data_IF_149275445480
#
_entry.id   IF_149275445480
#
_cell.length_a   1.000
_cell.length_b   1.000
_cell.length_c   1.000
_cell.angle_alpha   90.00
_cell.angle_beta   90.00
_cell.angle_gamma   90.00
#
_symmetry.space_group_name_H-M   'P 1'
#
loop_
_entity.id
_entity.type
_entity.pdbx_description
1 polymer ?
#
# COMPACT_ATOMS: atom_id res chain seq x y z
N UNK A 1 -9.46 -65.41 7.94
CA UNK A 1 -8.34 -64.30 8.02
C UNK A 1 -7.62 -63.63 7.43
N UNK A 2 -8.31 -63.22 6.01
CA UNK A 2 -6.94 -63.02 5.13
C UNK A 2 -7.91 -61.81 4.05
N UNK A 3 -8.43 -60.90 4.77
CA UNK A 3 -9.41 -59.85 4.14
C UNK A 3 -9.01 -58.58 4.98
N UNK A 4 -8.25 -58.34 5.91
CA UNK A 4 -7.94 -57.08 6.52
C UNK A 4 -6.43 -57.12 5.97
N UNK A 5 -5.61 -57.76 5.80
CA UNK A 5 -4.66 -57.19 5.29
C UNK A 5 -3.76 -56.56 3.81
N UNK A 6 -5.24 -56.80 2.97
CA UNK A 6 -4.97 -56.22 1.79
C UNK A 6 -5.95 -54.92 1.27
N UNK A 7 -6.20 -54.47 2.35
CA UNK A 7 -7.10 -53.17 2.63
C UNK A 7 -6.03 -52.28 2.97
N UNK A 8 -4.99 -52.53 4.01
CA UNK A 8 -4.08 -51.91 4.24
C UNK A 8 -2.95 -51.26 3.64
N UNK A 9 -2.62 -52.59 2.51
CA UNK A 9 -1.50 -52.26 1.51
C UNK A 9 -2.04 -51.35 0.47
N UNK A 10 -3.54 -50.53 0.20
CA UNK A 10 -4.27 -50.09 -0.59
C UNK A 10 -3.89 -48.74 -0.30
N UNK A 11 -4.35 -48.31 1.07
CA UNK A 11 -4.34 -47.31 1.46
C UNK A 11 -2.59 -46.82 1.47
N UNK A 12 -1.56 -47.51 1.64
CA UNK A 12 -0.43 -46.75 1.78
C UNK A 12 0.62 -46.77 0.65
N UNK A 13 -0.21 -47.00 -0.96
CA UNK A 13 -0.12 -47.25 -1.89
C UNK A 13 -0.53 -45.97 -2.47
N UNK A 14 -1.69 -45.43 -2.38
CA UNK A 14 -2.64 -44.17 -2.38
C UNK A 14 -1.48 -43.10 -1.90
N UNK A 15 -1.26 -42.75 -0.45
CA UNK A 15 -0.27 -42.08 -0.12
C UNK A 15 0.97 -41.77 -0.23
N UNK A 16 1.64 -43.01 -1.41
CA UNK A 16 2.84 -42.42 -2.02
C UNK A 16 2.55 -42.14 -3.31
N UNK A 17 1.70 -41.73 -4.05
CA UNK A 17 2.27 -41.10 -5.30
C UNK A 17 1.38 -39.82 -5.16
N UNK A 18 1.39 -39.33 -4.16
CA UNK A 18 1.03 -37.65 -4.32
C UNK A 18 1.88 -36.94 -3.41
N UNK A 19 2.95 -37.61 -2.92
CA UNK A 19 3.77 -36.58 -2.66
C UNK A 19 4.68 -35.75 -3.75
N UNK A 20 3.75 -34.67 -3.94
CA UNK A 20 4.49 -33.75 -4.56
C UNK A 20 5.78 -33.17 -3.62
N UNK A 21 7.08 -33.35 -3.81
CA UNK A 21 8.33 -32.95 -2.65
C UNK A 21 7.81 -31.57 -3.01
N UNK A 22 7.35 -30.92 -2.13
CA UNK A 22 7.68 -29.56 -1.93
C UNK A 22 9.09 -29.45 -1.24
N UNK A 23 9.71 -28.53 -2.01
CA UNK A 23 10.90 -27.73 -1.24
C UNK A 23 10.89 -27.44 0.25
N UNK A 24 11.32 -28.32 1.02
CA UNK A 24 11.89 -27.37 2.40
C UNK A 24 11.63 -26.26 2.36
N UNK A 25 10.38 -25.29 2.78
CA UNK A 25 11.03 -23.97 3.05
C UNK A 25 11.78 -23.53 4.35
N UNK A 26 12.37 -22.86 4.06
CA UNK A 26 13.01 -22.76 5.77
C UNK A 26 12.67 -21.62 5.96
N UNK A 27 12.12 -22.51 7.57
CA UNK A 27 11.12 -21.73 8.39
C UNK A 27 12.25 -21.46 9.24
N UNK A 28 11.62 -19.82 9.16
CA UNK A 28 12.42 -18.67 10.10
C UNK A 28 11.53 -18.51 11.43
N UNK A 29 10.72 -18.85 11.78
CA UNK A 29 9.99 -18.89 12.98
C UNK A 29 9.67 -17.93 13.75
N UNK A 30 10.01 -16.74 12.87
CA UNK A 30 9.88 -15.40 13.05
C UNK A 30 8.74 -14.59 12.29
N UNK A 31 8.19 -13.96 13.06
CA UNK A 31 7.04 -13.12 12.68
C UNK A 31 7.70 -12.20 11.42
N UNK A 32 7.56 -11.82 10.24
CA UNK A 32 8.45 -10.80 9.19
C UNK A 32 7.21 -10.68 8.06
N UNK A 33 7.40 -9.41 7.46
CA UNK A 33 6.61 -9.05 6.38
C UNK A 33 7.51 -9.52 5.14
N UNK A 34 6.14 -9.98 4.01
CA UNK A 34 6.63 -10.74 3.22
C UNK A 34 5.95 -9.52 2.17
N UNK A 35 6.46 -9.73 0.76
CA UNK A 35 5.70 -9.18 -0.55
C UNK A 35 5.33 -10.53 -1.50
N UNK A 36 4.11 -10.09 -1.60
CA UNK A 36 3.53 -11.18 -2.77
C UNK A 36 2.96 -10.56 -3.69
N UNK A 37 3.32 -10.96 -5.19
CA UNK A 37 2.72 -10.64 -6.47
C UNK A 37 1.24 -11.19 -6.89
N UNK A 38 0.47 -10.34 -7.25
CA UNK A 38 -0.83 -10.38 -7.64
C UNK A 38 -0.98 -9.85 -9.20
N UNK A 39 -1.97 -10.36 -9.36
CA UNK A 39 -2.41 -8.97 -10.98
C UNK A 39 -2.81 -7.98 -10.68
N UNK A 40 -2.76 -6.99 -11.43
CA UNK A 40 -2.58 -5.62 -11.01
C UNK A 40 -3.97 -5.28 -11.51
N UNK A 41 -4.83 -4.83 -10.47
CA UNK A 41 -6.03 -4.50 -9.88
C UNK A 41 -6.89 -5.55 -9.36
N UNK A 42 -6.54 -6.41 -8.76
CA UNK A 42 -6.72 -7.84 -8.06
C UNK A 42 -6.25 -7.89 -6.62
N UNK A 43 -4.96 -6.84 -6.30
CA UNK A 43 -4.87 -6.69 -5.13
C UNK A 43 -5.85 -6.54 -3.56
N UNK A 44 -6.56 -5.43 -3.79
CA UNK A 44 -7.83 -5.25 -2.72
C UNK A 44 -8.81 -7.23 -2.42
N UNK A 45 -8.79 -7.37 -3.73
CA UNK A 45 -9.72 -8.62 -3.56
C UNK A 45 -8.81 -9.85 -3.75
N UNK A 46 -7.79 -9.98 -3.64
CA UNK A 46 -6.20 -10.85 -2.82
C UNK A 46 -6.69 -10.82 -1.59
N UNK A 47 -6.22 -9.41 -1.01
CA UNK A 47 -6.71 -9.01 0.42
C UNK A 47 -7.48 -9.71 1.06
N UNK A 48 -8.94 -9.87 0.43
CA UNK A 48 -10.26 -9.83 0.75
C UNK A 48 -10.05 -11.57 1.04
N UNK A 49 -10.10 -11.96 -0.71
CA UNK A 49 -9.61 -13.78 -0.28
C UNK A 49 -8.82 -14.28 0.72
N UNK A 50 -7.57 -13.61 1.20
CA UNK A 50 -6.66 -14.12 1.39
C UNK A 50 -7.49 -14.08 2.90
N UNK A 51 -7.93 -12.94 3.78
CA UNK A 51 -7.89 -12.67 5.13
C UNK A 51 -9.74 -13.85 5.48
N UNK A 52 -10.32 -13.92 4.08
CA UNK A 52 -11.02 -14.79 4.51
C UNK A 52 -10.83 -16.33 5.01
N UNK A 53 -9.46 -16.35 3.84
CA UNK A 53 -9.21 -17.68 3.85
C UNK A 53 -8.36 -18.02 5.29
N UNK A 54 -7.88 -17.24 5.99
CA UNK A 54 -7.22 -16.91 7.47
C UNK A 54 -7.95 -17.64 8.50
N UNK A 55 -8.90 -17.00 8.32
CA UNK A 55 -10.43 -17.12 9.07
C UNK A 55 -10.71 -18.25 8.83
N UNK A 56 -11.26 -19.08 7.68
CA UNK A 56 -12.17 -20.41 6.99
C UNK A 56 -10.76 -21.69 7.48
N UNK A 57 -9.70 -20.95 7.62
CA UNK A 57 -8.47 -22.20 7.48
C UNK A 57 -7.85 -22.45 9.25
N UNK A 58 -8.25 -21.44 10.27
CA UNK A 58 -7.51 -21.13 11.30
C UNK A 58 -6.06 -20.52 11.54
N UNK A 59 -5.48 -20.08 10.40
CA UNK A 59 -4.31 -19.40 10.17
C UNK A 59 -3.49 -18.02 10.60
N UNK A 60 -4.55 -17.85 11.50
CA UNK A 60 -4.79 -16.17 12.67
C UNK A 60 -3.22 -16.37 13.52
N UNK A 61 -2.84 -17.57 13.26
CA UNK A 61 -1.54 -17.61 14.18
C UNK A 61 -0.14 -17.62 13.46
N UNK A 62 -0.71 -17.49 12.18
CA UNK A 62 0.53 -17.60 11.36
C UNK A 62 0.78 -16.26 10.70
N UNK A 63 -0.54 -15.97 10.22
CA UNK A 63 -0.78 -14.92 9.00
C UNK A 63 -1.76 -13.67 9.93
N UNK A 64 -0.54 -12.91 10.08
CA UNK A 64 -1.45 -11.50 11.30
C UNK A 64 -1.62 -10.53 10.76
N UNK A 65 -1.21 -10.01 9.31
CA UNK A 65 -1.74 -9.07 9.00
C UNK A 65 -1.74 -9.40 7.46
N UNK A 66 -2.66 -8.43 6.84
CA UNK A 66 -2.21 -8.47 4.79
C UNK A 66 -3.32 -6.95 4.88
N UNK A 67 -2.09 -6.47 3.78
CA UNK A 67 -2.83 -4.83 3.15
C UNK A 67 -2.03 -4.75 2.15
N UNK A 68 -2.83 -3.97 1.48
CA UNK A 68 -2.57 -3.19 0.18
C UNK A 68 -1.69 -1.99 0.18
N UNK A 69 -0.45 -1.44 0.18
CA UNK A 69 0.30 -0.11 0.37
C UNK A 69 -0.57 0.60 -0.40
N UNK A 70 -1.41 1.77 0.24
CA UNK A 70 -1.76 2.82 -0.22
C UNK A 70 -1.31 4.24 0.17
N UNK A 71 -0.89 5.56 -0.68
CA UNK A 71 -0.68 6.86 0.04
C UNK A 71 -2.19 7.43 -0.62
N UNK A 72 -2.43 8.10 0.82
CA UNK A 72 -3.35 8.99 0.38
C UNK A 72 -2.56 10.28 -0.37
N UNK A 73 -3.20 10.85 -1.57
CA UNK A 73 -2.87 12.03 -2.10
C UNK A 73 -3.89 12.51 -2.58
N UNK A 74 -4.14 14.22 -1.65
CA UNK A 74 -5.06 15.11 -2.52
C UNK A 74 -4.95 15.73 -3.53
N UNK A 75 -5.71 15.52 -4.45
CA UNK A 75 -5.93 16.57 -5.60
C UNK A 75 -6.91 17.61 -6.17
N UNK A 76 -6.47 18.61 -6.51
CA UNK A 76 -7.62 19.51 -6.29
C UNK A 76 -7.96 19.21 -8.20
N UNK A 77 -9.59 19.05 -8.59
CA UNK A 77 -10.46 19.05 -9.20
C UNK A 77 -11.73 20.20 -9.09
N UNK A 78 -11.44 20.81 -10.08
CA UNK A 78 -12.16 22.00 -10.15
C UNK A 78 -12.68 22.82 -8.56
N UNK A 79 -11.41 23.11 -7.78
CA UNK A 79 -11.19 23.54 -7.24
C UNK A 79 -11.49 23.03 -5.77
N UNK A 80 -11.46 22.06 -5.59
CA UNK A 80 -12.24 21.32 -4.91
C UNK A 80 -11.31 20.28 -3.81
N UNK A 81 -10.96 20.13 -2.61
CA UNK A 81 -10.15 19.23 -2.46
C UNK A 81 -10.79 17.80 -2.51
N UNK A 82 -9.51 16.71 -3.01
CA UNK A 82 -10.43 15.25 -3.14
C UNK A 82 -9.29 14.70 -2.28
N UNK A 83 -9.19 13.83 -1.69
CA UNK A 83 -8.42 13.09 -1.38
C UNK A 83 -8.55 11.63 -1.80
N UNK A 84 -7.46 11.36 -2.65
CA UNK A 84 -7.47 10.08 -3.99
C UNK A 84 -6.58 9.01 -2.64
N UNK A 85 -6.96 8.09 -3.02
CA UNK A 85 -6.14 6.74 -2.81
C UNK A 85 -5.20 5.92 -3.39
N UNK A 86 -3.81 6.42 -4.02
CA UNK A 86 -3.16 6.12 -4.87
C UNK A 86 -2.60 4.60 -4.11
N UNK A 87 -2.40 3.72 -5.14
CA UNK A 87 -1.78 2.15 -4.89
C UNK A 87 -0.03 2.47 -4.93
N UNK A 88 0.86 2.44 -3.99
CA UNK A 88 2.27 2.92 -4.07
C UNK A 88 3.22 2.34 -4.61
N UNK A 89 2.78 0.79 -4.94
CA UNK A 89 2.97 -0.31 -5.68
C UNK A 89 1.87 -1.43 -6.31
N UNK A 90 1.55 -1.11 -7.34
CA UNK A 90 0.56 -1.98 -7.68
C UNK A 90 0.87 -3.10 -8.46
N UNK A 91 0.38 -4.36 -8.28
CA UNK A 91 0.39 -5.51 -8.24
C UNK A 91 1.30 -5.80 -7.38
N UNK A 92 1.32 -5.45 -5.72
CA UNK A 92 1.53 -5.83 -4.75
C UNK A 92 0.72 -5.72 -3.85
N UNK A 93 0.80 -6.81 -2.49
CA UNK A 93 0.53 -7.02 -1.58
C UNK A 93 1.43 -7.45 -0.58
N UNK A 94 1.53 -7.12 0.62
CA UNK A 94 2.33 -7.06 2.09
C UNK A 94 1.46 -8.05 3.14
N UNK A 95 2.34 -8.80 2.96
CA UNK A 95 1.58 -9.94 4.05
C UNK A 95 2.45 -10.20 5.41
N UNK A 96 1.85 -10.22 6.51
CA UNK A 96 3.11 -10.04 8.17
C UNK A 96 2.78 -11.97 8.54
N UNK A 97 3.79 -12.56 8.53
CA UNK A 97 3.43 -13.75 8.88
C UNK A 97 4.80 -14.11 8.94
N UNK A 98 4.11 -16.13 9.71
CA UNK A 98 5.88 -16.62 10.15
C UNK A 98 5.69 -17.53 8.55
N UNK A 99 6.65 -17.91 8.03
CA UNK A 99 6.77 -18.78 6.72
C UNK A 99 6.96 -19.93 7.28
N UNK A 100 6.06 -20.92 7.50
CA UNK A 100 5.87 -22.50 7.30
C UNK A 100 5.46 -22.85 5.95
N UNK A 101 5.69 -24.06 5.91
CA UNK A 101 5.05 -24.86 4.39
C UNK A 101 3.46 -24.68 4.30
N UNK A 102 2.79 -25.03 5.25
CA UNK A 102 1.58 -24.57 5.61
C UNK A 102 0.60 -23.13 5.33
N UNK A 103 1.26 -22.03 6.10
CA UNK A 103 1.10 -21.17 5.71
C UNK A 103 1.78 -20.24 4.20
N UNK A 104 3.10 -20.28 3.93
CA UNK A 104 3.15 -20.52 2.31
C UNK A 104 2.43 -20.91 1.45
N UNK A 105 1.74 -22.44 1.64
CA UNK A 105 0.71 -22.92 1.11
C UNK A 105 -0.79 -22.12 0.62
N UNK A 106 -1.65 -21.54 1.48
CA UNK A 106 -2.62 -20.88 1.94
C UNK A 106 -2.40 -19.66 1.21
N UNK A 107 -1.41 -19.10 1.16
CA UNK A 107 -0.99 -17.49 0.12
C UNK A 107 -0.93 -18.06 -0.73
N UNK A 108 0.16 -18.79 -1.23
CA UNK A 108 0.44 -18.87 -2.61
C UNK A 108 -1.01 -19.63 -3.45
N UNK A 109 -1.62 -20.74 -2.98
CA UNK A 109 -3.06 -21.04 -3.42
C UNK A 109 -4.22 -20.03 -3.79
N UNK A 110 -3.98 -18.58 -3.18
CA UNK A 110 -4.78 -17.53 -2.81
C UNK A 110 -5.37 -17.22 -4.49
N UNK A 111 -6.54 -16.91 -5.29
CA UNK A 111 -7.07 -16.74 -6.19
C UNK A 111 -6.38 -15.42 -6.86
N UNK A 112 -6.04 -15.32 -7.84
CA UNK A 112 -5.25 -13.90 -8.44
C UNK A 112 -3.39 -13.71 -7.59
N UNK A 113 -3.09 -14.85 -6.72
CA UNK A 113 -1.71 -14.47 -6.44
C UNK A 113 -0.84 -15.17 -7.37
N UNK A 114 0.43 -14.55 -8.05
CA UNK A 114 1.03 -15.01 -8.89
C UNK A 114 2.11 -16.14 -7.79
N UNK A 115 2.93 -15.24 -6.74
CA UNK A 115 3.83 -15.78 -6.16
C UNK A 115 4.06 -14.54 -5.01
N UNK A 116 5.32 -14.96 -4.18
CA UNK A 116 6.19 -14.45 -3.49
C UNK A 116 7.34 -13.63 -4.32
N UNK A 117 7.16 -12.25 -3.92
CA UNK A 117 9.06 -11.84 -3.90
C UNK A 117 10.31 -12.89 -3.55
N UNK A 118 11.28 -13.18 -3.84
CA UNK A 118 12.13 -13.85 -3.87
C UNK A 118 12.96 -14.70 -4.85
N UNK A 119 14.19 -15.28 -4.57
CA UNK A 119 14.81 -16.15 -4.86
C UNK A 119 13.75 -17.63 -5.41
N UNK A 120 13.30 -17.80 -6.42
CA UNK A 120 12.44 -18.75 -6.42
C UNK A 120 11.60 -19.55 -5.86
N UNK A 121 11.46 -19.63 -4.63
CA UNK A 121 10.58 -21.11 -3.89
C UNK A 121 10.46 -20.32 -2.55
N UNK A 122 11.66 -19.51 -1.84
CA UNK A 122 11.95 -19.28 -0.99
C UNK A 122 11.45 -17.60 -0.79
N UNK A 123 10.49 -17.48 0.04
CA UNK A 123 10.39 -15.99 0.21
C UNK A 123 11.27 -15.06 1.30
N UNK A 124 11.57 -13.83 0.33
CA UNK A 124 12.60 -12.98 0.60
C UNK A 124 11.60 -11.82 1.43
N UNK A 125 12.26 -12.03 2.95
CA UNK A 125 11.75 -11.38 3.90
C UNK A 125 12.09 -9.31 3.56
N UNK A 126 10.83 -8.32 3.69
CA UNK A 126 11.26 -7.26 3.55
C UNK A 126 11.99 -6.43 4.95
N UNK A 127 13.15 -5.78 4.66
CA UNK A 127 13.91 -5.39 5.85
C UNK A 127 12.84 -4.48 6.32
N UNK A 128 13.67 -4.69 8.12
CA UNK A 128 12.33 -3.12 8.43
C UNK A 128 12.54 -1.87 8.51
N UNK A 129 13.68 -1.26 7.72
CA UNK A 129 13.79 -0.30 7.20
C UNK A 129 12.48 0.41 6.16
N UNK A 130 12.58 -0.64 5.12
CA UNK A 130 11.34 -0.81 3.63
C UNK A 130 10.20 -0.95 4.99
N UNK A 131 9.13 -1.15 5.78
CA UNK A 131 8.52 -1.95 6.21
C UNK A 131 8.07 -0.27 6.84
N UNK A 132 8.78 0.11 7.34
CA UNK A 132 8.44 1.11 8.37
C UNK A 132 8.51 2.66 7.14
N UNK A 133 9.43 2.58 6.08
CA UNK A 133 9.23 3.55 4.83
C UNK A 133 7.63 3.54 4.28
N UNK A 134 7.23 2.43 4.13
CA UNK A 134 5.93 1.81 3.51
C UNK A 134 4.94 2.17 4.50
N UNK A 135 4.80 1.96 6.27
CA UNK A 135 3.86 2.14 7.05
C UNK A 135 3.70 3.85 6.97
N UNK A 136 4.97 4.41 7.13
CA UNK A 136 4.92 6.07 7.23
C UNK A 136 4.04 6.62 5.96
N UNK A 137 4.47 6.25 4.71
CA UNK A 137 3.79 6.37 3.36
C UNK A 137 2.36 6.00 3.35
N UNK A 138 1.53 4.85 4.33
CA UNK A 138 0.34 4.67 4.07
C UNK A 138 -0.20 5.42 5.70
N UNK A 139 0.41 5.55 6.35
CA UNK A 139 0.19 6.19 7.67
C UNK A 139 -0.96 7.31 7.46
N UNK A 140 -1.43 8.23 8.10
CA UNK A 140 -2.34 9.19 7.55
C UNK A 140 -1.42 10.42 8.87
N UNK A 141 -0.02 10.69 8.16
CA UNK A 141 0.45 11.97 8.16
C UNK A 141 -0.67 12.81 7.57
N UNK A 142 -1.20 13.94 8.53
CA UNK A 142 -2.21 14.80 7.49
C UNK A 142 -0.62 15.08 6.74
N UNK A 143 -1.11 15.26 5.28
CA UNK A 143 -0.15 16.08 4.95
C UNK A 143 0.94 17.26 5.19
N UNK A 144 2.32 17.46 5.63
CA UNK A 144 2.95 18.31 6.54
C UNK A 144 3.45 18.24 5.01
N UNK A 145 2.14 19.88 4.59
CA UNK A 145 2.69 20.88 3.59
C UNK A 145 4.42 21.14 3.55
N UNK A 146 5.33 20.44 2.90
CA UNK A 146 6.34 20.95 3.02
C UNK A 146 6.49 22.57 2.20
N UNK A 147 6.59 23.65 2.48
CA UNK A 147 6.30 24.77 2.35
C UNK A 147 7.17 25.68 1.89
N UNK A 148 7.80 25.58 0.86
CA UNK A 148 8.68 26.62 0.63
C UNK A 148 8.99 27.88 0.46
N UNK A 149 7.65 28.46 1.13
CA UNK A 149 7.25 29.84 0.70
C UNK A 149 6.71 30.12 2.07
N UNK A 150 7.54 32.10 2.13
CA UNK A 150 7.35 32.38 3.26
C UNK A 150 6.52 33.87 2.89
N UNK A 151 6.41 34.70 4.11
CA UNK A 151 5.43 35.68 4.16
C UNK A 151 5.97 36.94 3.21
N UNK A 152 5.75 37.09 2.06
CA UNK A 152 6.21 38.25 1.30
C UNK A 152 6.92 37.85 0.06
N UNK A 153 7.02 36.59 -0.13
CA UNK A 153 7.57 35.73 -1.29
C UNK A 153 6.41 35.84 -2.75
N UNK A 154 6.72 36.01 -3.98
CA UNK A 154 6.28 35.89 -5.03
C UNK A 154 6.00 34.62 -5.59
N UNK A 155 4.37 34.62 -5.61
CA UNK A 155 4.03 33.10 -6.15
C UNK A 155 3.11 33.74 -7.30
N UNK A 156 3.45 32.38 -8.25
CA UNK A 156 2.10 32.47 -9.23
C UNK A 156 1.03 31.50 -9.00
N UNK A 157 0.44 31.63 -9.38
CA UNK A 157 -0.97 30.90 -9.26
C UNK A 157 -1.27 30.24 -10.57
N UNK A 158 -1.55 28.62 -10.17
CA UNK A 158 -1.15 27.84 -11.17
C UNK A 158 -2.80 27.21 -11.62
N UNK A 159 -3.83 27.40 -10.85
CA UNK A 159 -4.88 26.74 -11.11
C UNK A 159 -6.15 27.94 -10.10
N UNK A 160 -7.45 27.50 -10.55
CA UNK A 160 -8.33 28.19 -10.02
C UNK A 160 -8.54 29.73 -10.91
N UNK A 161 -9.21 30.55 -10.70
CA UNK A 161 -10.13 31.38 -11.18
C UNK A 161 -8.91 32.93 -11.47
N UNK A 162 -7.98 32.90 -11.04
CA UNK A 162 -6.46 33.84 -10.78
C UNK A 162 -5.27 32.59 -11.76
N UNK A 163 -5.89 31.71 -12.39
CA UNK A 163 -4.34 31.09 -13.05
C UNK A 163 -3.79 31.80 -13.86
N UNK A 164 -2.01 32.09 -13.77
CA UNK A 164 -1.05 32.89 -14.42
C UNK A 164 -1.10 33.95 -14.13
N UNK A 165 -2.06 34.19 -12.68
CA UNK A 165 -1.56 35.69 -12.32
C UNK A 165 -0.48 35.84 -11.00
N UNK A 166 0.67 36.92 -11.06
CA UNK A 166 1.27 37.15 -10.07
C UNK A 166 0.74 37.18 -8.78
N UNK A 167 1.44 36.85 -8.06
CA UNK A 167 0.37 37.40 -6.32
C UNK A 167 1.98 37.98 -5.36
N UNK A 168 1.51 38.78 -4.35
CA UNK A 168 2.94 38.68 -3.16
C UNK A 168 1.72 37.90 -1.92
N UNK A 169 2.58 36.83 -1.06
CA UNK A 169 2.13 35.91 0.19
C UNK A 169 2.27 37.44 1.28
N UNK A 170 0.52 37.75 1.25
CA UNK A 170 0.46 38.78 2.56
C UNK A 170 0.28 37.27 3.54
N UNK A 171 -0.36 36.47 4.35
CA UNK A 171 -0.70 35.61 5.38
C UNK A 171 -0.57 34.06 4.86
N UNK A 172 -0.31 33.21 5.71
CA UNK A 172 0.07 32.12 5.60
C UNK A 172 -1.12 30.95 6.78
N UNK A 173 -1.83 30.55 6.35
CA UNK A 173 -2.02 29.48 7.69
C UNK A 173 -1.91 27.90 7.54
N UNK A 174 -1.06 27.63 8.39
CA UNK A 174 -0.66 26.02 8.20
C UNK A 174 -1.60 25.50 8.77
N UNK A 175 -2.86 25.46 9.16
CA UNK A 175 -3.59 24.61 10.02
C UNK A 175 -4.38 24.12 9.35
N UNK A 176 -5.02 25.16 8.26
CA UNK A 176 -6.24 25.10 7.43
C UNK A 176 -5.92 25.41 5.98
N UNK A 177 -4.05 24.68 5.49
CA UNK A 177 -3.38 24.56 4.50
C UNK A 177 -4.04 25.95 3.46
N UNK A 178 -3.95 26.86 3.64
CA UNK A 178 -4.36 28.36 3.23
C UNK A 178 -2.93 29.24 3.25
N UNK A 179 -3.44 30.18 1.78
CA UNK A 179 -2.84 31.04 1.82
C UNK A 179 -3.29 32.27 1.07
N UNK A 180 -3.21 33.58 1.68
CA UNK A 180 -3.49 34.66 1.51
C UNK A 180 -2.46 35.62 0.21
N UNK A 181 -3.02 35.41 -0.80
CA UNK A 181 -2.01 36.07 -1.67
C UNK A 181 -2.70 37.58 -2.70
N UNK A 182 -1.72 38.55 -2.06
CA UNK A 182 -1.84 39.79 -2.86
C UNK A 182 -1.69 39.98 -4.38
N UNK A 183 -2.99 39.58 -5.27
CA UNK A 183 -2.68 39.89 -6.69
C UNK A 183 -3.22 40.83 -7.15
N UNK A 184 -2.68 41.40 -8.47
CA UNK A 184 -2.79 42.42 -8.64
C UNK A 184 -3.74 42.40 -9.89
N UNK A 185 -5.17 43.02 -9.60
CA UNK A 185 -6.03 43.26 -10.52
C UNK A 185 -6.39 44.49 -11.22
N UNK A 186 -7.19 44.44 -12.38
CA UNK A 186 -7.06 46.04 -13.13
C UNK A 186 -5.79 47.27 -11.98
N UNK A 187 -4.61 46.91 -11.84
CA UNK A 187 -4.17 48.08 -11.08
C UNK A 187 -4.79 47.93 -9.71
N UNK A 188 -5.33 47.35 -8.87
CA UNK A 188 -5.63 47.05 -7.64
C UNK A 188 -4.94 45.58 -6.99
N UNK A 189 -4.43 45.83 -5.69
CA UNK A 189 -3.86 44.98 -5.16
C UNK A 189 -5.21 44.05 -4.21
N UNK A 190 -6.13 43.23 -4.63
CA UNK A 190 -6.59 41.98 -3.75
C UNK A 190 -6.23 40.59 -3.40
N UNK A 191 -7.09 40.77 -2.00
CA UNK A 191 -6.32 39.62 -1.35
C UNK A 191 -7.33 38.48 -1.79
N UNK A 192 -6.88 37.38 -1.78
CA UNK A 192 -7.40 36.20 -2.61
C UNK A 192 -6.85 34.76 -1.88
N UNK A 193 -7.61 34.31 -1.24
CA UNK A 193 -6.98 32.89 -0.18
C UNK A 193 -7.40 31.79 -1.20
N UNK A 194 -6.00 31.13 -1.40
CA UNK A 194 -5.99 30.26 -2.26
C UNK A 194 -5.21 28.92 -1.74
N UNK A 195 -5.20 27.98 -1.71
CA UNK A 195 -4.95 26.27 -1.34
C UNK A 195 -3.22 26.28 -1.73
N UNK A 196 -2.32 26.24 -0.97
CA UNK A 196 -1.18 25.57 -1.01
C UNK A 196 -0.27 25.16 -2.38
N UNK A 197 -1.48 24.42 -2.81
CA UNK A 197 -1.15 23.47 -3.86
C UNK A 197 -1.51 24.57 -5.23
N UNK A 198 -2.39 25.26 -5.52
CA UNK A 198 -2.69 26.08 -6.47
C UNK A 198 -1.65 27.43 -6.74
N UNK A 199 -0.14 27.02 -5.59
CA UNK A 199 0.75 28.52 -5.84
C UNK A 199 2.27 27.86 -6.16
N UNK A 200 2.25 28.64 -6.81
CA UNK A 200 4.17 27.95 -7.28
C UNK A 200 5.17 29.31 -6.93
N UNK A 201 6.11 28.59 -6.05
CA UNK A 201 6.80 30.14 -6.12
C UNK A 201 8.18 30.35 -7.82
N UNK A 202 7.96 31.49 -7.39
CA UNK A 202 8.75 32.15 -8.47
C UNK A 202 10.42 32.30 -8.39
#
# INVERSE_FOLDING_TARGET
MTSFVVARLLEDSYCLANKIVMPKQVTTGERQWYAIHTYSGYEDTVTRNLKQRVESLGFEDKIFNVLVPKEKKIKIKGGKREIIEEKVYPGYVLVEMIVDDASWYVVRNTPNVTGFIGAGTIPTPLSSAEVDGLMKRMGVEEPKYKIDVEVGNRVKITDGPFKDFDGKISEIDMERGRVKVLVTIFGRETPVELDFLQIKKL
#
